data_IF_912687423613
#
_entry.id   IF_912687423613
#
_cell.length_a   1.000
_cell.length_b   1.000
_cell.length_c   1.000
_cell.angle_alpha   90.00
_cell.angle_beta   90.00
_cell.angle_gamma   90.00
#
_symmetry.space_group_name_H-M   'P 1'
#
loop_
_entity.id
_entity.type
_entity.pdbx_description
1 polymer ?
#
# COMPACT_ATOMS: atom_id res chain seq x y z
N UNK A 1 -22.02 17.75 1.28
CA UNK A 1 -22.55 16.18 0.43
C UNK A 1 -22.85 16.20 -1.37
N UNK A 2 -22.37 15.32 -1.62
CA UNK A 2 -22.06 14.95 -3.13
C UNK A 2 -22.40 12.98 -3.39
N UNK A 3 -23.29 12.97 -4.58
CA UNK A 3 -24.03 11.54 -4.71
C UNK A 3 -22.98 11.32 -6.11
N UNK A 4 -22.63 9.86 -5.86
CA UNK A 4 -21.66 9.52 -6.90
C UNK A 4 -22.69 8.03 -7.19
N UNK A 5 -23.01 7.93 -9.14
CA UNK A 5 -23.97 7.11 -9.71
C UNK A 5 -23.17 6.43 -10.62
N UNK A 6 -23.37 4.89 -10.68
CA UNK A 6 -23.08 4.37 -11.81
C UNK A 6 -23.75 3.06 -12.19
N UNK A 7 -23.70 2.48 -13.55
CA UNK A 7 -24.45 1.47 -13.69
C UNK A 7 -24.33 0.39 -12.99
N UNK A 8 -23.40 0.14 -11.79
CA UNK A 8 -23.79 -0.73 -10.78
C UNK A 8 -22.80 -0.48 -9.79
N UNK A 9 -23.21 -0.83 -8.70
CA UNK A 9 -22.69 -0.20 -7.34
C UNK A 9 -22.16 -1.94 -6.16
N UNK A 10 -21.06 -2.02 -5.86
CA UNK A 10 -21.23 -3.41 -5.33
C UNK A 10 -20.56 -2.51 -4.23
N UNK A 11 -21.40 -2.73 -2.78
CA UNK A 11 -20.82 -2.40 -1.31
C UNK A 11 -19.96 -3.64 -0.81
N UNK A 12 -20.07 -4.75 -1.18
CA UNK A 12 -19.18 -6.26 -0.89
C UNK A 12 -19.88 -6.55 0.64
N UNK A 13 -20.61 -5.83 1.25
CA UNK A 13 -21.27 -6.05 2.45
C UNK A 13 -22.89 -6.37 1.88
N UNK A 14 -23.00 -6.47 1.45
CA UNK A 14 -24.65 -6.67 0.30
C UNK A 14 -24.60 -7.05 -1.26
N UNK A 15 -25.56 -7.57 -1.50
CA UNK A 15 -25.46 -7.77 -3.01
C UNK A 15 -25.31 -6.63 -4.37
N UNK A 16 -25.34 -7.10 -5.34
CA UNK A 16 -24.70 -5.46 -6.26
C UNK A 16 -25.90 -5.05 -6.37
N UNK A 17 -25.59 -3.42 -6.58
CA UNK A 17 -26.99 -2.86 -6.17
C UNK A 17 -26.99 -2.26 -8.45
N UNK A 18 -27.61 -2.68 -9.41
CA UNK A 18 -27.97 -1.95 -10.57
C UNK A 18 -28.44 -0.63 -10.87
N UNK A 19 -27.86 0.33 -11.29
CA UNK A 19 -27.89 1.84 -11.07
C UNK A 19 -27.69 2.33 -9.45
N UNK A 20 -26.91 2.05 -9.08
CA UNK A 20 -26.84 1.98 -7.68
C UNK A 20 -25.46 3.39 -7.69
N UNK A 21 -25.78 3.93 -6.78
CA UNK A 21 -25.24 5.12 -6.07
C UNK A 21 -25.18 5.18 -4.41
N UNK A 22 -23.98 6.22 -4.17
CA UNK A 22 -23.78 6.47 -2.99
C UNK A 22 -23.65 8.00 -2.87
N UNK A 23 -23.85 8.14 -1.34
CA UNK A 23 -23.80 9.92 -1.16
C UNK A 23 -22.52 10.02 -0.63
N UNK A 24 -21.71 11.25 -0.52
CA UNK A 24 -20.44 11.27 0.23
C UNK A 24 -20.69 12.56 0.74
N UNK A 25 -20.42 12.34 1.97
CA UNK A 25 -20.10 13.65 2.90
C UNK A 25 -18.78 13.94 3.93
N UNK A 26 -17.99 15.19 3.87
CA UNK A 26 -16.72 15.47 4.61
C UNK A 26 -15.99 13.97 4.23
N UNK A 27 -15.85 13.34 3.13
CA UNK A 27 -14.56 12.34 3.06
C UNK A 27 -15.46 10.90 3.33
N UNK A 28 -16.61 10.85 4.05
CA UNK A 28 -17.24 9.54 4.49
C UNK A 28 -18.47 9.19 3.54
N UNK A 29 -18.58 8.23 3.20
CA UNK A 29 -20.06 7.35 2.94
C UNK A 29 -21.27 7.73 3.92
N UNK A 30 -22.12 8.19 3.64
CA UNK A 30 -23.51 8.73 4.40
C UNK A 30 -24.70 7.93 3.89
N UNK A 31 -24.35 7.46 3.07
CA UNK A 31 -25.93 6.48 2.31
C UNK A 31 -25.66 5.83 0.52
N UNK A 32 -26.28 4.82 0.65
CA UNK A 32 -25.81 3.85 -0.18
C UNK A 32 -27.04 3.14 -0.39
N UNK A 33 -27.40 3.52 -1.97
CA UNK A 33 -28.69 2.71 -2.68
C UNK A 33 -29.12 3.06 -4.19
N UNK A 34 -30.00 2.65 -4.97
CA UNK A 34 -30.38 3.53 -6.08
C UNK A 34 -29.79 4.86 -6.07
N UNK A 35 -29.48 5.23 -7.75
CA UNK A 35 -29.94 6.71 -7.76
C UNK A 35 -30.94 7.22 -7.19
N UNK A 36 -32.22 6.46 -7.63
CA UNK A 36 -33.37 7.26 -7.37
C UNK A 36 -33.85 7.38 -5.43
N UNK A 37 -33.81 6.22 -5.11
CA UNK A 37 -33.79 6.15 -3.13
C UNK A 37 -32.83 7.77 -3.30
N UNK A 38 -31.87 7.84 -3.35
CA UNK A 38 -30.63 8.93 -3.26
C UNK A 38 -31.25 9.98 -3.62
N UNK A 39 -31.77 10.43 -4.54
CA UNK A 39 -32.29 11.67 -5.32
C UNK A 39 -33.90 11.98 -4.17
N UNK A 40 -34.84 10.70 -3.88
CA UNK A 40 -35.93 10.67 -3.22
C UNK A 40 -35.29 11.60 -2.25
N UNK A 41 -34.00 11.65 -1.13
CA UNK A 41 -33.53 11.52 0.29
C UNK A 41 -32.83 12.98 0.00
N UNK A 42 -32.04 13.09 -1.15
CA UNK A 42 -31.30 14.84 -0.79
C UNK A 42 -31.62 15.14 -2.18
N UNK A 43 -31.91 16.47 -2.23
CA UNK A 43 -31.13 17.72 -3.41
C UNK A 43 -29.55 17.52 -3.59
N UNK A 44 -28.89 16.71 -3.30
CA UNK A 44 -27.51 16.50 -3.36
C UNK A 44 -27.04 16.74 -4.82
N UNK A 45 -25.71 17.41 -5.34
CA UNK A 45 -25.24 17.31 -6.50
C UNK A 45 -24.86 15.93 -6.85
N UNK A 46 -25.37 15.43 -8.10
CA UNK A 46 -25.28 14.29 -9.01
C UNK A 46 -23.74 13.76 -9.59
N UNK A 47 -23.24 12.99 -9.59
CA UNK A 47 -22.07 12.78 -10.90
C UNK A 47 -22.15 11.26 -11.19
N UNK A 48 -22.55 11.08 -12.49
CA UNK A 48 -23.41 10.15 -13.44
C UNK A 48 -21.60 9.57 -13.85
N UNK A 49 -21.37 8.15 -13.70
CA UNK A 49 -20.62 7.23 -14.39
C UNK A 49 -20.90 6.02 -15.08
N UNK A 50 -21.45 6.18 -16.52
CA UNK A 50 -22.36 5.47 -16.61
C UNK A 50 -21.41 4.57 -17.51
N UNK A 51 -21.89 2.98 -17.69
CA UNK A 51 -20.68 2.04 -18.13
C UNK A 51 -19.92 1.78 -16.93
N UNK A 52 -19.51 2.34 -15.79
CA UNK A 52 -18.72 2.00 -14.89
C UNK A 52 -19.20 1.35 -13.51
N UNK A 53 -18.73 0.73 -12.72
CA UNK A 53 -18.88 0.19 -11.81
C UNK A 53 -18.31 0.65 -10.46
N UNK A 54 -19.31 1.30 -9.25
CA UNK A 54 -18.24 2.12 -8.20
C UNK A 54 -18.34 0.51 -7.04
N UNK A 55 -16.98 0.74 -6.83
CA UNK A 55 -16.44 -0.36 -5.36
C UNK A 55 -15.52 0.00 -4.83
N UNK A 56 -15.43 -0.55 -3.41
CA UNK A 56 -14.51 0.35 -2.58
C UNK A 56 -13.27 -0.03 -2.99
N UNK A 57 -12.44 1.02 -2.22
CA UNK A 57 -10.99 0.85 -3.15
C UNK A 57 -10.29 -0.63 -3.00
N UNK A 58 -9.50 -1.16 -3.25
CA UNK A 58 -8.76 -2.21 -3.68
C UNK A 58 -7.64 -2.48 -2.07
N UNK A 59 -7.77 -3.42 -1.13
CA UNK A 59 -6.36 -3.66 -0.04
C UNK A 59 -5.70 -4.47 -0.63
N UNK A 60 -4.29 -3.82 -1.02
CA UNK A 60 -2.71 -4.99 -0.68
C UNK A 60 -2.26 -4.72 0.54
N UNK A 61 -2.76 -5.88 1.30
CA UNK A 61 -2.62 -6.11 2.72
C UNK A 61 -0.90 -6.83 2.98
N UNK A 62 -0.23 -6.72 1.50
CA UNK A 62 1.18 -7.44 1.72
C UNK A 62 1.75 -6.56 0.40
N UNK A 63 2.70 -6.31 0.51
CA UNK A 63 3.94 -5.48 -0.47
C UNK A 63 5.08 -4.85 0.19
N UNK A 64 6.23 -5.14 -0.66
CA UNK A 64 7.45 -3.66 -0.55
C UNK A 64 7.66 -3.02 -1.90
N UNK A 65 6.85 -1.86 -1.77
CA UNK A 65 6.85 -0.84 -2.43
C UNK A 65 8.26 -0.22 -2.71
N UNK A 66 9.61 -0.15 -1.87
CA UNK A 66 10.52 0.26 -1.89
C UNK A 66 11.26 -0.93 -2.86
N UNK A 67 10.86 -1.98 -3.04
CA UNK A 67 11.37 -2.93 -3.94
C UNK A 67 10.75 -3.05 -5.59
N UNK A 68 9.67 -1.66 -5.76
CA UNK A 68 8.75 -1.32 -7.63
C UNK A 68 9.96 -1.44 -8.39
N UNK A 69 11.24 -0.87 -8.33
CA UNK A 69 12.37 -0.74 -8.97
C UNK A 69 12.96 -2.21 -9.51
N UNK A 70 12.83 -3.31 -8.58
CA UNK A 70 13.82 -4.31 -8.80
C UNK A 70 13.94 -5.04 -10.13
N UNK A 71 13.30 -4.98 -10.74
CA UNK A 71 13.07 -6.10 -12.63
C UNK A 71 14.06 -4.65 -13.32
N UNK A 72 14.07 -3.50 -13.12
CA UNK A 72 15.10 -2.43 -13.73
C UNK A 72 16.64 -2.66 -13.02
N UNK A 73 17.12 -2.30 -11.82
CA UNK A 73 18.27 -2.86 -11.08
C UNK A 73 18.89 -4.05 -11.47
N UNK A 74 18.16 -5.49 -11.55
CA UNK A 74 17.83 -6.83 -11.85
C UNK A 74 18.77 -6.63 -13.39
N UNK A 75 18.08 -5.95 -14.05
CA UNK A 75 18.47 -6.21 -15.98
C UNK A 75 20.10 -5.25 -15.47
N UNK A 76 19.48 -3.81 -14.76
CA UNK A 76 21.39 -3.21 -14.63
C UNK A 76 22.29 -4.10 -14.90
N UNK A 77 22.26 -4.98 -13.41
CA UNK A 77 23.16 -5.97 -12.87
C UNK A 77 23.71 -6.72 -13.52
N UNK A 78 23.10 -7.44 -14.98
CA UNK A 78 23.22 -8.53 -15.68
C UNK A 78 22.67 -9.28 -14.90
N UNK A 79 22.07 -9.64 -13.97
CA UNK A 79 21.04 -11.02 -13.15
C UNK A 79 19.77 -11.10 -13.66
N UNK A 80 20.00 -11.09 -15.27
CA UNK A 80 18.60 -11.64 -15.52
C UNK A 80 18.59 -12.82 -16.05
N UNK A 81 18.58 -13.24 -15.18
CA UNK A 81 18.17 -15.05 -15.27
C UNK A 81 16.92 -15.40 -13.97
N UNK A 82 16.48 -16.20 -14.38
CA UNK A 82 15.44 -16.89 -13.28
C UNK A 82 15.85 -17.43 -12.24
N UNK A 83 15.59 -17.26 -10.76
CA UNK A 83 16.20 -18.00 -10.00
C UNK A 83 15.38 -19.52 -9.99
N UNK A 84 16.28 -20.50 -9.49
CA UNK A 84 15.28 -22.11 -9.45
C UNK A 84 14.77 -22.25 -8.35
N UNK A 85 15.82 -21.43 -7.39
CA UNK A 85 15.16 -21.89 -5.89
C UNK A 85 14.62 -20.51 -5.16
N UNK A 86 14.41 -20.65 -3.99
CA UNK A 86 13.99 -19.15 -3.33
C UNK A 86 15.26 -18.34 -2.82
N UNK A 87 16.14 -19.49 -2.22
CA UNK A 87 17.00 -19.31 -2.04
C UNK A 87 18.26 -18.26 -2.79
N UNK A 88 18.85 -19.01 -4.11
CA UNK A 88 18.99 -18.64 -5.10
C UNK A 88 17.96 -16.83 -5.81
N UNK A 89 16.53 -16.73 -5.06
CA UNK A 89 16.27 -15.68 -5.11
C UNK A 89 16.58 -14.51 -4.66
N UNK A 90 16.67 -14.81 -2.99
CA UNK A 90 17.09 -14.20 -2.06
C UNK A 90 18.65 -13.37 -2.41
N UNK A 91 19.37 -14.30 -2.31
CA UNK A 91 21.03 -14.33 -3.14
C UNK A 91 20.96 -12.99 -4.16
N UNK A 92 19.59 -13.44 -4.91
CA UNK A 92 19.73 -11.95 -6.41
C UNK A 92 19.59 -10.88 -5.62
N UNK A 93 18.27 -10.83 -4.48
CA UNK A 93 17.79 -9.81 -3.42
C UNK A 93 18.46 -8.82 -2.90
N UNK A 94 19.90 -9.59 -2.28
CA UNK A 94 20.66 -9.08 -1.53
C UNK A 94 21.68 -8.34 -2.37
N UNK A 95 22.20 -8.97 -3.05
CA UNK A 95 23.24 -8.48 -5.07
C UNK A 95 22.52 -7.44 -5.19
N UNK A 96 21.44 -7.10 -5.35
CA UNK A 96 20.96 -5.82 -6.17
C UNK A 96 20.96 -4.71 -4.63
N UNK A 97 20.46 -5.09 -3.64
CA UNK A 97 20.17 -4.13 -2.81
C UNK A 97 21.62 -3.28 -2.37
N UNK A 98 22.15 -4.16 -2.06
CA UNK A 98 23.99 -3.57 -1.85
C UNK A 98 24.30 -2.98 -2.82
N UNK A 99 23.84 -2.85 -3.90
CA UNK A 99 24.66 -2.11 -4.99
C UNK A 99 23.53 -0.65 -5.27
N UNK A 100 22.76 -0.24 -4.44
CA UNK A 100 21.64 0.94 -4.92
C UNK A 100 22.50 1.73 -4.57
N UNK A 101 22.52 2.98 -5.76
CA UNK A 101 23.10 4.50 -5.15
C UNK A 101 21.74 4.65 -4.27
N UNK A 102 22.50 6.29 -3.85
CA UNK A 102 21.34 6.85 -3.02
C UNK A 102 20.32 7.69 -3.62
N UNK A 103 19.10 7.37 -3.19
CA UNK A 103 17.28 8.25 -3.77
C UNK A 103 16.94 7.05 -4.51
N UNK A 104 17.90 5.37 -5.12
CA UNK A 104 16.85 5.07 -5.28
C UNK A 104 16.01 4.12 -4.90
N UNK A 105 15.83 3.52 -3.70
CA UNK A 105 14.94 3.00 -2.69
C UNK A 105 13.70 4.32 -2.77
N UNK A 106 13.84 5.57 -2.44
CA UNK A 106 12.89 6.62 -2.65
C UNK A 106 12.23 6.91 -3.85
N UNK A 107 13.02 6.28 -4.95
CA UNK A 107 12.40 6.45 -6.27
C UNK A 107 11.43 5.59 -6.66
N UNK A 108 11.90 4.45 -5.77
CA UNK A 108 11.37 2.99 -6.37
C UNK A 108 9.68 2.57 -5.68
N UNK A 109 10.12 3.75 -3.93
CA UNK A 109 9.05 3.52 -3.33
C UNK A 109 8.13 4.71 -3.92
N UNK A 110 8.23 6.17 -3.81
CA UNK A 110 7.28 6.82 -5.22
C UNK A 110 6.50 6.30 -5.46
N UNK A 111 6.94 5.73 -6.95
CA UNK A 111 6.90 4.91 -7.69
C UNK A 111 5.49 4.20 -8.04
N UNK A 112 6.27 3.26 -6.25
CA UNK A 112 5.02 1.89 -6.20
C UNK A 112 3.79 2.61 -5.56
N UNK A 113 3.89 3.81 -4.72
CA UNK A 113 2.28 4.42 -4.16
C UNK A 113 1.66 5.21 -5.43
N UNK A 114 2.30 5.41 -6.48
CA UNK A 114 1.55 6.14 -7.38
C UNK A 114 1.14 4.90 -8.43
N UNK A 115 1.55 4.05 -8.56
CA UNK A 115 1.00 2.45 -9.14
C UNK A 115 0.11 2.36 -8.46
N UNK A 116 0.51 2.06 -7.14
CA UNK A 116 -0.94 1.66 -6.74
C UNK A 116 -2.39 2.53 -6.41
N UNK A 117 -2.37 3.57 -6.11
CA UNK A 117 -3.23 4.53 -6.44
C UNK A 117 -3.30 4.87 -7.76
N UNK A 118 -3.00 4.13 -8.77
CA UNK A 118 -3.10 4.21 -10.38
C UNK A 118 -4.60 2.64 -10.60
N UNK A 119 -3.72 1.76 -9.85
CA UNK A 119 -4.43 0.60 -10.35
C UNK A 119 -5.80 0.53 -8.96
N UNK A 120 -6.26 2.09 -8.57
CA UNK A 120 -7.51 1.57 -7.63
C UNK A 120 -7.10 1.01 -6.23
N UNK A 121 -5.99 0.63 -5.99
CA UNK A 121 -5.25 0.42 -4.35
C UNK A 121 -5.46 1.23 -3.52
N UNK A 122 -6.22 1.85 -2.63
CA UNK A 122 -6.44 2.83 -1.27
C UNK A 122 -6.06 2.63 -0.14
N UNK A 123 -5.58 1.22 0.33
CA UNK A 123 -4.64 1.23 1.55
C UNK A 123 -3.84 0.03 1.21
N UNK A 124 -2.93 -0.11 2.24
CA UNK A 124 -1.49 -0.99 1.93
C UNK A 124 -1.28 -1.26 3.31
N UNK A 125 -0.73 -2.68 3.42
CA UNK A 125 0.25 -3.44 4.27
C UNK A 125 1.28 -3.19 3.39
N UNK A 126 2.44 -2.31 3.83
CA UNK A 126 3.72 -2.36 3.07
C UNK A 126 4.64 -2.54 4.35
N UNK A 127 5.91 -3.00 3.68
CA UNK A 127 6.92 -3.88 4.55
C UNK A 127 8.06 -3.08 4.37
N UNK A 128 8.25 -2.50 5.09
CA UNK A 128 9.56 -1.25 5.29
C UNK A 128 10.94 -1.30 5.72
N UNK A 129 11.86 -1.69 4.84
CA UNK A 129 12.97 -2.12 5.62
C UNK A 129 14.24 -0.97 5.74
N UNK A 130 14.10 0.27 5.19
CA UNK A 130 14.72 1.19 5.79
C UNK A 130 13.77 2.33 6.42
N UNK A 131 13.90 2.02 7.10
CA UNK A 131 12.76 3.09 8.34
C UNK A 131 13.17 4.54 7.91
N UNK A 132 13.98 5.08 7.08
CA UNK A 132 14.32 6.41 6.78
C UNK A 132 13.32 7.00 5.72
N UNK A 133 12.93 5.52 5.01
CA UNK A 133 12.13 6.20 4.24
C UNK A 133 10.76 6.50 4.16
N UNK A 134 10.06 6.65 5.91
CA UNK A 134 8.62 6.24 6.33
C UNK A 134 8.10 8.07 6.36
N UNK A 135 8.85 8.77 6.37
CA UNK A 135 8.00 10.25 5.80
C UNK A 135 7.49 10.42 4.49
N UNK A 136 8.37 9.55 3.60
CA UNK A 136 7.82 9.34 2.46
C UNK A 136 6.03 9.32 2.09
N UNK A 137 5.45 8.64 2.98
CA UNK A 137 4.04 8.32 2.69
C UNK A 137 3.11 9.05 3.59
N UNK A 138 3.78 10.29 3.52
CA UNK A 138 2.73 11.39 4.08
C UNK A 138 2.51 12.25 3.35
N UNK A 139 3.16 12.25 1.98
CA UNK A 139 2.95 12.78 0.81
C UNK A 139 1.69 12.33 -0.05
N UNK A 140 1.48 10.88 0.49
CA UNK A 140 0.38 10.06 -0.84
C UNK A 140 -1.14 9.47 -0.14
N UNK A 141 -1.77 10.17 -0.52
CA UNK A 141 -3.42 9.04 -0.33
C UNK A 141 -3.67 7.68 -0.13
N UNK A 142 -2.30 7.41 0.62
CA UNK A 142 -2.74 6.00 1.02
C UNK A 142 -3.12 5.96 2.62
N UNK A 143 -4.04 4.69 2.95
CA UNK A 143 -4.18 4.55 4.17
C UNK A 143 -3.73 2.61 4.42
N UNK A 144 -3.44 2.29 5.99
CA UNK A 144 -3.33 1.07 6.29
C UNK A 144 -2.17 0.88 6.76
N UNK A 145 -0.95 0.34 7.01
CA UNK A 145 0.08 -0.13 7.89
C UNK A 145 1.11 -0.05 7.23
N UNK A 146 2.10 0.50 7.51
CA UNK A 146 3.34 0.36 8.01
C UNK A 146 4.27 -0.59 8.48
N UNK A 147 4.61 -1.55 8.07
CA UNK A 147 5.82 -2.62 8.80
C UNK A 147 7.04 -2.51 8.74
N UNK A 148 7.52 -1.83 9.46
CA UNK A 148 8.68 -1.86 9.91
C UNK A 148 9.45 -3.63 10.28
N UNK A 149 10.12 -3.38 9.24
CA UNK A 149 10.91 -5.31 9.01
C UNK A 149 12.17 -5.37 10.02
N UNK A 150 11.67 -6.31 10.50
CA UNK A 150 13.09 -6.72 11.37
C UNK A 150 13.86 -7.80 10.79
N UNK A 151 14.73 -7.75 10.83
CA UNK A 151 16.11 -8.81 10.06
C UNK A 151 17.33 -8.47 10.64
N UNK A 152 18.12 -10.38 10.94
CA UNK A 152 19.44 -10.64 11.68
C UNK A 152 19.24 -11.59 12.12
N UNK A 153 20.15 -11.86 12.46
CA UNK A 153 20.74 -13.10 13.54
C UNK A 153 21.89 -12.50 14.57
N UNK A 154 22.78 -11.53 14.21
CA UNK A 154 23.77 -11.22 15.23
C UNK A 154 23.03 -10.66 16.21
N UNK A 155 23.33 -11.12 17.51
CA UNK A 155 22.29 -11.63 18.99
C UNK A 155 23.26 -9.77 19.61
N UNK A 156 24.05 -9.03 19.08
CA UNK A 156 24.67 -7.86 19.40
C UNK A 156 24.12 -6.90 18.45
N UNK A 157 23.29 -6.85 17.54
CA UNK A 157 22.60 -5.99 16.79
C UNK A 157 21.17 -5.91 17.72
N UNK A 158 20.69 -6.96 18.02
CA UNK A 158 18.87 -7.03 18.81
C UNK A 158 18.59 -5.38 19.49
N UNK A 159 19.46 -5.59 20.17
CA UNK A 159 18.96 -4.43 21.00
C UNK A 159 19.24 -3.12 20.12
N UNK A 160 19.66 -2.96 19.22
CA UNK A 160 20.12 -1.84 18.67
C UNK A 160 18.70 -1.55 17.65
N UNK A 161 18.52 -3.10 17.00
CA UNK A 161 17.51 -3.13 15.91
C UNK A 161 15.78 -2.74 16.88
N UNK A 162 15.85 -3.27 18.01
CA UNK A 162 14.78 -2.69 19.14
C UNK A 162 14.48 -1.70 19.04
N UNK A 163 15.61 -0.45 19.81
CA UNK A 163 15.57 0.22 19.90
C UNK A 163 15.16 1.31 18.73
N UNK A 164 15.78 0.84 17.84
CA UNK A 164 15.60 1.84 16.66
C UNK A 164 13.82 1.16 16.14
N UNK A 165 13.50 0.20 16.29
CA UNK A 165 12.16 -0.37 15.81
C UNK A 165 10.85 0.93 16.82
N UNK A 166 11.12 0.93 18.02
CA UNK A 166 11.01 1.34 19.82
C UNK A 166 10.43 2.76 18.78
N UNK A 167 12.03 3.56 18.51
CA UNK A 167 11.92 5.02 18.24
C UNK A 167 10.87 5.51 16.95
N UNK A 168 11.11 4.54 15.62
CA UNK A 168 10.27 4.64 14.80
C UNK A 168 8.95 4.59 14.62
N UNK A 169 8.42 3.42 16.02
CA UNK A 169 7.28 3.52 16.51
C UNK A 169 6.36 4.72 17.19
N UNK A 170 7.50 5.41 17.77
CA UNK A 170 6.53 6.26 19.07
C UNK A 170 7.17 7.54 18.00
N UNK A 171 7.54 7.78 16.89
CA UNK A 171 7.64 8.69 15.68
C UNK A 171 6.64 9.17 14.79
N UNK A 172 5.51 7.56 14.64
CA UNK A 172 4.96 7.60 13.44
C UNK A 172 3.29 8.78 13.91
N UNK A 173 3.35 9.02 12.54
CA UNK A 173 2.09 9.17 12.02
C UNK A 173 1.65 9.63 10.55
N UNK A 174 0.31 9.95 10.62
CA UNK A 174 0.08 10.19 9.24
C UNK A 174 -1.14 9.53 8.90
N UNK A 175 -1.56 8.66 7.68
CA UNK A 175 -2.55 7.86 6.85
C UNK A 175 -2.07 6.49 7.01
N UNK A 176 -1.06 5.99 7.38
CA UNK A 176 -0.79 4.29 7.61
C UNK A 176 -0.33 4.49 9.23
N UNK A 177 -0.89 3.48 9.75
CA UNK A 177 -0.22 3.02 11.51
C UNK A 177 1.15 2.04 11.34
N UNK A 178 1.35 2.14 12.18
CA UNK A 178 2.67 1.90 12.65
C UNK A 178 2.83 -0.42 12.77
N UNK A 179 3.40 -0.74 12.57
CA UNK A 179 3.69 -2.07 12.84
C UNK A 179 4.75 -2.33 12.49
N UNK A 180 4.81 -4.05 13.08
CA UNK A 180 6.35 -4.68 13.01
C UNK A 180 5.90 -5.92 12.41
N UNK A 181 7.06 -5.83 11.72
CA UNK A 181 7.59 -7.13 10.44
C UNK A 181 8.71 -8.28 10.56
N UNK A 182 8.68 -9.18 11.46
CA UNK A 182 9.65 -9.97 11.69
C UNK A 182 9.50 -10.59 10.63
N UNK A 183 10.75 -10.68 9.79
CA UNK A 183 10.85 -11.19 8.24
C UNK A 183 10.85 -12.67 8.24
N UNK A 184 11.18 -13.42 8.68
CA UNK A 184 11.01 -14.70 8.97
C UNK A 184 11.83 -15.49 10.04
N UNK A 185 10.97 -16.49 10.35
CA UNK A 185 11.43 -17.76 11.63
C UNK A 185 12.92 -18.21 11.71
N UNK A 186 13.60 -17.86 10.26
CA UNK A 186 14.95 -18.34 9.96
C UNK A 186 15.94 -17.48 9.63
N UNK A 187 15.21 -16.05 9.75
CA UNK A 187 16.32 -15.10 9.80
C UNK A 187 15.80 -13.84 10.88
N UNK A 188 15.64 -13.99 11.46
CA UNK A 188 15.46 -13.49 13.02
C UNK A 188 15.57 -14.25 14.29
N UNK A 189 16.76 -13.83 15.23
CA UNK A 189 17.17 -14.83 16.34
C UNK A 189 16.19 -14.57 17.69
#
# INVERSE_FOLDING_TARGET
>A
MQIYAASYLLPISSPPIAGGAVAVENGLITAVGTLAELRAASAAPVTELPGCTIMPGLVNAHTHLELTHFPAWKLRKGLDYQPKTYFEWIQQVVKVKRSLLPGELESSLREGMRLSIASGTTAVGDILSDFSLAPLYDSFPLSGRLFLEAIGHDPLQCDALLERLEASLAGSGGGLLPGISPHTPHTVS
#
